data_IF_952879337189
#
_entry.id   IF_952879337189
#
_cell.length_a   1.000
_cell.length_b   1.000
_cell.length_c   1.000
_cell.angle_alpha   90.00
_cell.angle_beta   90.00
_cell.angle_gamma   90.00
#
_symmetry.space_group_name_H-M   'P 1'
#
loop_
_entity.id
_entity.type
_entity.pdbx_description
1 polymer ?
#
# COMPACT_ATOMS: atom_id res chain seq x y z
N UNK A 1 -13.74 5.34 18.19
CA UNK A 1 -15.03 3.95 17.90
C UNK A 1 -16.01 5.42 18.32
N UNK A 2 -17.33 4.68 18.03
CA UNK A 2 -18.63 5.28 17.95
C UNK A 2 -19.25 4.06 18.56
N UNK A 3 -19.89 4.07 19.99
CA UNK A 3 -20.29 2.95 20.67
C UNK A 3 -22.02 3.03 19.79
N UNK A 4 -22.33 1.80 20.44
CA UNK A 4 -23.88 1.58 19.92
C UNK A 4 -25.14 2.24 20.11
N UNK A 5 -24.54 2.98 21.55
CA UNK A 5 -25.77 3.94 22.08
C UNK A 5 -25.27 5.50 21.52
N UNK A 6 -24.35 5.44 20.61
CA UNK A 6 -23.49 6.65 19.78
C UNK A 6 -23.13 8.03 20.76
N UNK A 7 -22.57 7.37 21.36
CA UNK A 7 -21.17 7.73 22.55
C UNK A 7 -20.02 8.11 21.59
N UNK A 8 -19.17 8.93 21.13
CA UNK A 8 -17.58 9.01 21.04
C UNK A 8 -16.65 8.52 21.49
N UNK A 9 -15.97 7.96 21.64
CA UNK A 9 -14.45 7.67 22.69
C UNK A 9 -13.69 7.56 21.51
N UNK A 10 -13.16 8.97 21.79
CA UNK A 10 -11.08 9.06 21.46
C UNK A 10 -10.57 7.85 21.89
N UNK A 11 -9.59 7.82 21.01
CA UNK A 11 -8.11 7.24 21.25
C UNK A 11 -7.48 8.15 22.29
N UNK A 12 -6.80 7.82 23.12
CA UNK A 12 -5.79 8.88 24.07
C UNK A 12 -4.45 8.19 23.92
N UNK A 13 -3.51 9.41 23.83
CA UNK A 13 -1.98 9.09 23.82
C UNK A 13 -1.90 7.91 24.53
N UNK A 14 -1.91 7.36 25.39
CA UNK A 14 -1.90 6.23 26.20
C UNK A 14 -2.29 4.96 26.06
N UNK A 15 -3.02 5.21 24.63
CA UNK A 15 -3.33 3.75 23.54
C UNK A 15 -3.04 3.56 22.58
N UNK A 16 -1.63 4.76 23.01
CA UNK A 16 -0.99 3.79 21.47
C UNK A 16 0.20 3.70 21.83
N UNK A 17 0.57 2.59 21.60
CA UNK A 17 2.20 1.95 22.02
C UNK A 17 2.91 1.50 20.62
N UNK A 18 4.41 1.75 21.00
CA UNK A 18 5.01 1.19 20.03
C UNK A 18 6.17 0.50 20.26
N UNK A 19 5.68 -0.43 19.89
CA UNK A 19 6.55 -1.77 19.89
C UNK A 19 7.28 -2.28 18.69
N UNK A 20 8.84 -2.78 18.67
CA UNK A 20 9.18 -3.80 17.94
C UNK A 20 8.55 -5.07 17.43
N UNK A 21 8.02 -5.27 16.29
CA UNK A 21 7.76 -6.56 15.65
C UNK A 21 8.64 -7.62 16.19
N UNK A 22 7.92 -8.78 16.58
CA UNK A 22 8.78 -9.74 17.40
C UNK A 22 9.55 -10.54 15.81
N UNK A 23 9.05 -10.33 14.14
CA UNK A 23 9.73 -10.54 12.94
C UNK A 23 10.97 -10.02 13.42
N UNK A 24 11.06 -9.15 13.84
CA UNK A 24 12.56 -8.30 13.65
C UNK A 24 13.26 -8.04 14.62
N UNK A 25 12.63 -8.76 15.68
CA UNK A 25 13.75 -8.63 17.06
C UNK A 25 14.91 -9.58 16.89
N UNK A 26 15.02 -10.71 16.18
CA UNK A 26 16.43 -11.27 15.50
C UNK A 26 16.80 -10.73 14.70
N UNK A 27 16.99 -9.66 14.09
CA UNK A 27 17.23 -9.26 12.94
C UNK A 27 17.77 -7.59 12.83
N UNK A 28 18.70 -7.49 13.67
CA UNK A 28 19.21 -5.81 13.94
C UNK A 28 19.01 -5.22 12.77
N UNK A 29 19.32 -5.82 11.69
CA UNK A 29 19.69 -4.73 10.63
C UNK A 29 18.70 -3.76 9.97
N UNK A 30 16.87 -4.54 10.65
CA UNK A 30 15.66 -3.90 10.93
C UNK A 30 15.29 -3.48 12.23
N UNK A 31 16.29 -2.74 13.27
CA UNK A 31 15.83 -2.04 14.25
C UNK A 31 14.86 -0.98 14.17
N UNK A 32 14.85 -0.26 13.02
CA UNK A 32 14.48 1.13 12.85
C UNK A 32 12.58 0.94 11.89
N UNK A 33 12.51 -0.61 12.13
CA UNK A 33 11.22 -1.29 11.89
C UNK A 33 10.26 -1.19 13.23
N UNK A 34 9.49 -0.40 13.23
CA UNK A 34 8.47 -0.54 14.39
C UNK A 34 6.83 -0.41 14.02
N UNK A 35 5.84 -1.03 14.74
CA UNK A 35 4.81 -1.17 14.66
C UNK A 35 3.79 -0.41 15.83
N UNK A 36 2.97 0.53 15.60
CA UNK A 36 2.17 1.03 16.63
C UNK A 36 0.78 0.59 16.34
N UNK A 37 0.90 0.15 17.55
CA UNK A 37 -0.38 -0.92 18.22
C UNK A 37 -1.34 0.22 19.30
N UNK A 38 -2.94 0.40 18.31
CA UNK A 38 -3.33 1.06 18.87
C UNK A 38 -4.93 -0.05 19.60
N UNK A 39 -4.82 0.42 20.63
CA UNK A 39 -5.89 0.08 21.66
C UNK A 39 -7.02 0.61 21.26
N UNK A 40 -8.03 0.00 21.20
CA UNK A 40 -9.34 0.82 20.88
C UNK A 40 -10.14 0.10 22.05
N UNK A 41 -10.51 1.63 22.59
CA UNK A 41 -11.71 1.59 24.16
C UNK A 41 -12.88 1.58 23.12
N UNK A 42 -13.88 1.30 24.19
CA UNK A 42 -15.51 0.98 23.90
C UNK A 42 -16.31 0.07 22.67
N UNK A 43 -14.62 -0.91 21.68
CA UNK A 43 -15.67 -1.68 21.69
C UNK A 43 -16.67 -2.79 21.80
N UNK A 44 -17.40 -2.64 21.12
CA UNK A 44 -18.86 -3.68 21.63
C UNK A 44 -19.64 -4.22 20.85
N UNK A 45 -21.00 -4.79 20.83
CA UNK A 45 -21.67 -5.31 19.64
C UNK A 45 -22.25 -4.06 18.62
N UNK A 46 -22.44 -3.93 17.67
CA UNK A 46 -23.31 -2.69 17.42
C UNK A 46 -22.05 -1.35 17.33
N UNK A 47 -21.03 -0.95 18.25
CA UNK A 47 -19.75 -0.48 17.61
C UNK A 47 -19.51 -0.29 16.54
N UNK A 48 -18.88 1.29 16.08
CA UNK A 48 -18.06 1.12 14.65
C UNK A 48 -16.93 2.13 14.97
N UNK A 49 -15.79 1.71 14.57
CA UNK A 49 -14.37 2.68 14.20
C UNK A 49 -14.59 2.75 13.25
N UNK A 50 -13.97 4.37 13.24
CA UNK A 50 -13.12 4.85 12.08
C UNK A 50 -11.88 5.54 12.76
N UNK A 51 -10.92 4.91 11.43
CA UNK A 51 -9.52 5.03 11.57
C UNK A 51 -8.85 5.86 10.29
N UNK A 52 -7.98 6.61 10.48
CA UNK A 52 -7.50 7.74 9.91
C UNK A 52 -5.98 7.19 9.71
N UNK A 53 -5.23 7.01 8.68
CA UNK A 53 -3.52 6.77 8.42
C UNK A 53 -3.28 7.97 7.51
N UNK A 54 -2.15 8.76 7.75
CA UNK A 54 -1.64 9.21 6.94
C UNK A 54 -0.04 8.59 6.33
N UNK A 55 0.26 8.18 5.57
CA UNK A 55 1.40 7.67 4.95
C UNK A 55 2.18 8.74 4.25
N UNK A 56 4.03 8.88 5.28
CA UNK A 56 4.50 9.94 4.27
C UNK A 56 5.68 9.28 3.81
N UNK A 57 6.11 8.81 2.53
CA UNK A 57 6.69 8.30 2.10
C UNK A 57 7.95 9.17 1.60
N UNK A 58 9.65 9.46 2.66
CA UNK A 58 10.71 9.52 2.01
C UNK A 58 11.96 9.44 1.72
N UNK A 59 12.13 8.19 1.15
CA UNK A 59 12.35 7.17 0.28
C UNK A 59 13.22 7.89 -0.61
N UNK A 60 14.56 8.53 -0.46
CA UNK A 60 15.14 9.50 -2.00
C UNK A 60 15.68 8.68 -3.15
N UNK A 61 15.45 7.19 -2.89
CA UNK A 61 15.43 6.29 -4.27
C UNK A 61 14.30 5.73 -5.24
N UNK A 62 13.50 6.82 -4.74
CA UNK A 62 11.62 6.41 -5.31
C UNK A 62 11.19 7.38 -5.76
N UNK A 63 12.26 7.72 -7.05
CA UNK A 63 11.15 8.60 -7.93
C UNK A 63 10.53 8.26 -8.50
N UNK A 64 9.87 7.23 -8.49
CA UNK A 64 8.55 6.41 -9.05
C UNK A 64 7.82 6.47 -8.21
N UNK A 65 6.25 7.28 -8.65
CA UNK A 65 4.94 6.74 -7.86
C UNK A 65 4.51 4.99 -8.48
N UNK A 66 4.72 4.82 -7.50
CA UNK A 66 3.96 3.24 -7.54
C UNK A 66 3.04 2.41 -6.39
N UNK A 67 2.54 1.95 -6.39
CA UNK A 67 1.84 1.34 -5.07
C UNK A 67 1.32 -0.31 -4.84
N UNK A 68 0.80 -0.78 -3.94
CA UNK A 68 -0.40 -1.55 -4.23
C UNK A 68 -1.08 -1.61 -3.30
N UNK A 69 -2.65 -2.34 -3.13
CA UNK A 69 -3.86 -2.13 -2.60
C UNK A 69 -4.49 -3.54 -2.53
N UNK A 70 -4.85 -4.02 -1.22
CA UNK A 70 -5.69 -5.42 -1.60
C UNK A 70 -6.92 -4.65 -1.88
N UNK A 71 -7.58 -5.50 -2.75
CA UNK A 71 -9.06 -5.58 -2.99
C UNK A 71 -9.75 -6.28 -2.14
N UNK A 72 -9.61 -6.85 -1.02
CA UNK A 72 -10.26 -7.56 -0.29
C UNK A 72 -9.61 -7.59 1.71
N UNK A 73 -10.66 -8.53 2.51
CA UNK A 73 -10.49 -8.30 3.95
C UNK A 73 -10.87 -9.63 4.36
N UNK A 74 -10.78 -9.37 5.28
CA UNK A 74 -11.19 -11.01 6.22
C UNK A 74 -12.51 -10.94 6.49
N UNK A 75 -13.06 -9.35 6.33
CA UNK A 75 -14.56 -9.44 6.61
C UNK A 75 -15.37 -8.67 5.35
N UNK A 76 -16.57 -8.35 5.11
CA UNK A 76 -17.49 -8.56 4.03
C UNK A 76 -16.77 -6.68 3.91
N UNK A 77 -16.47 -6.63 2.91
CA UNK A 77 -16.60 -4.90 2.52
C UNK A 77 -18.04 -4.26 1.78
N UNK A 78 -18.44 -3.64 2.60
CA UNK A 78 -19.38 -2.74 1.99
C UNK A 78 -19.50 -1.53 1.00
N UNK A 79 -18.48 -0.95 1.15
CA UNK A 79 -17.26 -0.44 -0.07
C UNK A 79 -16.31 -0.21 0.56
N UNK A 80 -15.39 0.31 -0.61
CA UNK A 80 -13.60 0.34 -0.65
C UNK A 80 -13.76 1.52 -1.83
N UNK A 81 -12.86 2.75 -1.70
CA UNK A 81 -12.46 3.72 -2.10
C UNK A 81 -10.84 3.53 -2.25
N UNK A 82 -10.59 3.42 -3.53
CA UNK A 82 -9.50 4.01 -3.66
C UNK A 82 -8.72 5.12 -4.78
N UNK A 83 -8.28 6.35 -4.09
CA UNK A 83 -8.28 7.63 -4.72
C UNK A 83 -6.70 7.66 -5.39
N UNK A 84 -6.28 7.61 -6.18
CA UNK A 84 -5.10 8.45 -6.54
C UNK A 84 -4.57 9.38 -6.95
N UNK A 85 -4.03 10.43 -6.48
CA UNK A 85 -4.12 11.95 -7.25
C UNK A 85 -2.57 12.47 -7.84
N UNK A 86 -2.56 12.39 -8.88
CA UNK A 86 -0.93 12.62 -9.58
C UNK A 86 -1.21 13.91 -10.47
N UNK A 87 0.40 15.27 -10.60
CA UNK A 87 0.47 15.40 -11.69
C UNK A 87 0.04 15.31 -12.56
N UNK A 88 -0.37 16.36 -13.45
CA UNK A 88 -0.75 16.06 -14.88
C UNK A 88 -0.10 15.29 -16.29
N UNK A 89 1.07 15.79 -15.51
CA UNK A 89 2.48 15.47 -16.49
C UNK A 89 2.90 13.91 -16.02
N UNK A 90 2.23 13.03 -15.21
CA UNK A 90 2.37 11.65 -14.84
C UNK A 90 1.24 10.65 -15.68
N UNK A 91 2.20 10.18 -16.03
CA UNK A 91 0.88 9.02 -16.66
C UNK A 91 1.05 7.79 -15.79
N UNK A 92 -0.17 6.89 -15.03
CA UNK A 92 -0.14 5.69 -14.33
C UNK A 92 -0.59 4.53 -15.33
N UNK A 93 0.15 3.88 -15.28
CA UNK A 93 -0.55 2.20 -15.48
C UNK A 93 -0.89 1.65 -14.48
N UNK A 94 -2.12 0.88 -14.15
CA UNK A 94 -2.43 0.24 -13.49
C UNK A 94 -2.94 -1.12 -13.97
N UNK A 95 -2.49 -2.11 -12.88
CA UNK A 95 -2.94 -3.71 -13.16
C UNK A 95 -4.39 -4.04 -12.28
N UNK A 96 -5.00 -5.05 -12.37
CA UNK A 96 -5.95 -5.86 -11.57
C UNK A 96 -5.58 -7.00 -11.39
N UNK A 97 -5.85 -7.73 -10.15
CA UNK A 97 -5.57 -9.20 -10.17
C UNK A 97 -6.96 -9.70 -9.64
N UNK A 98 -7.16 -10.89 -9.93
CA UNK A 98 -8.46 -11.68 -9.03
C UNK A 98 -10.18 -10.79 -9.44
N UNK A 99 -10.05 -9.21 -10.05
CA UNK A 99 -10.81 -8.78 -9.97
C UNK A 99 -10.77 -7.94 -11.20
N UNK A 100 -12.00 -7.83 -12.25
CA UNK A 100 -11.53 -6.41 -13.44
C UNK A 100 -12.03 -5.22 -12.79
N UNK A 101 -11.03 -4.15 -12.56
CA UNK A 101 -11.59 -2.86 -12.19
C UNK A 101 -11.25 -1.53 -12.97
N UNK A 102 -12.09 -1.30 -13.06
CA UNK A 102 -11.11 0.42 -13.99
C UNK A 102 -11.29 1.64 -13.68
N UNK A 103 -10.72 2.75 -13.23
CA UNK A 103 -11.08 3.81 -12.61
C UNK A 103 -12.07 4.43 -13.14
N UNK A 104 -12.79 5.50 -12.47
CA UNK A 104 -13.53 6.69 -13.26
C UNK A 104 -11.86 7.58 -12.84
N UNK A 105 -11.80 8.54 -13.90
CA UNK A 105 -10.61 9.20 -14.58
C UNK A 105 -11.15 10.72 -14.21
N UNK A 106 -10.70 11.73 -14.03
CA UNK A 106 -10.68 13.12 -13.73
C UNK A 106 -9.68 14.18 -13.53
N UNK A 107 -9.91 14.69 -15.22
CA UNK A 107 -8.91 15.89 -15.17
C UNK A 107 -9.06 17.22 -14.95
N UNK A 108 -8.42 17.76 -13.92
CA UNK A 108 -8.55 18.85 -12.85
C UNK A 108 -7.55 19.67 -13.10
N UNK A 109 -7.32 21.06 -13.71
CA UNK A 109 -6.21 21.68 -13.83
C UNK A 109 -5.02 20.57 -14.29
N UNK A 110 -3.82 20.66 -12.72
CA UNK A 110 -2.49 19.97 -13.21
C UNK A 110 -2.65 18.93 -12.13
N UNK A 111 -3.83 18.53 -11.84
CA UNK A 111 -4.16 16.99 -11.52
C UNK A 111 -5.35 16.35 -12.04
N UNK A 112 -4.82 14.47 -11.78
CA UNK A 112 -5.49 13.60 -12.69
C UNK A 112 -5.89 13.15 -11.38
N UNK A 113 -6.99 12.74 -11.16
CA UNK A 113 -7.60 11.79 -10.31
C UNK A 113 -7.73 10.00 -10.83
N UNK A 114 -7.24 9.43 -10.51
CA UNK A 114 -7.87 8.18 -10.81
C UNK A 114 -8.60 7.45 -9.67
N UNK A 115 -10.01 7.11 -9.44
CA UNK A 115 -10.95 6.63 -8.73
C UNK A 115 -11.82 5.32 -8.99
N UNK A 116 -10.86 4.22 -7.49
CA UNK A 116 -11.30 2.74 -7.94
C UNK A 116 -12.44 2.51 -6.81
N UNK A 117 -13.64 1.84 -6.98
CA UNK A 117 -14.37 1.55 -6.46
C UNK A 117 -14.90 0.20 -6.19
N UNK A 118 -15.23 -0.44 -5.41
CA UNK A 118 -15.19 -1.54 -4.70
C UNK A 118 -16.98 -2.07 -4.01
N UNK A 119 -17.99 -2.65 -4.25
CA UNK A 119 -18.85 -2.46 -3.71
C UNK A 119 -19.30 -4.05 -3.06
N UNK A 120 -19.91 -4.02 -2.01
CA UNK A 120 -20.45 -5.47 -1.74
C UNK A 120 -19.13 -6.49 -1.77
N UNK A 121 -18.08 -6.83 -1.76
CA UNK A 121 -17.43 -7.73 -1.61
C UNK A 121 -17.32 -8.96 -0.58
N UNK A 122 -17.57 -10.12 -1.24
CA UNK A 122 -17.29 -10.81 0.16
C UNK A 122 -16.20 -11.18 1.11
N UNK A 123 -16.27 -11.45 2.31
CA UNK A 123 -15.08 -11.54 3.06
C UNK A 123 -14.24 -12.76 2.60
N UNK A 124 -12.73 -12.66 2.59
CA UNK A 124 -11.94 -13.64 1.88
C UNK A 124 -10.79 -13.91 2.95
N UNK A 125 -10.91 -15.36 3.07
CA UNK A 125 -10.19 -15.84 4.31
C UNK A 125 -9.08 -16.69 3.60
N UNK A 126 -7.62 -15.99 3.68
CA UNK A 126 -6.43 -16.16 3.15
C UNK A 126 -5.27 -17.16 3.26
N UNK A 127 -6.21 -18.03 4.55
CA UNK A 127 -5.45 -19.26 4.96
C UNK A 127 -5.15 -20.18 4.09
N UNK A 128 -4.14 -20.73 3.36
CA UNK A 128 -4.43 -21.57 2.31
C UNK A 128 -4.24 -21.03 0.73
N UNK A 129 -4.98 -19.63 0.57
CA UNK A 129 -4.79 -19.84 -0.55
C UNK A 129 -3.63 -18.71 -1.49
N UNK A 130 -3.58 -19.45 -2.44
CA UNK A 130 -2.31 -18.67 -3.18
C UNK A 130 -2.44 -16.84 -3.30
N UNK A 131 -1.17 -16.63 -2.90
CA UNK A 131 -1.35 -14.93 -3.25
C UNK A 131 -1.63 -14.51 -4.26
N UNK A 132 -1.32 -14.99 -5.37
CA UNK A 132 -1.38 -14.97 -6.66
C UNK A 132 -2.83 -14.75 -7.05
N UNK A 133 -3.96 -15.29 -6.24
CA UNK A 133 -5.20 -15.67 -6.38
C UNK A 133 -6.18 -14.43 -5.67
N UNK A 134 -5.55 -13.70 -4.62
CA UNK A 134 -6.36 -12.37 -4.01
C UNK A 134 -6.35 -11.29 -5.05
N UNK A 135 -7.76 -10.82 -5.04
CA UNK A 135 -7.99 -9.42 -5.33
C UNK A 135 -6.63 -8.81 -5.57
N UNK A 136 -6.38 -7.66 -6.23
CA UNK A 136 -5.20 -6.82 -5.50
C UNK A 136 -5.10 -5.68 -7.26
N UNK A 137 -5.28 -4.23 -6.36
CA UNK A 137 -4.77 -3.49 -7.50
C UNK A 137 -3.37 -2.88 -7.76
N UNK A 138 -2.76 -3.08 -8.50
CA UNK A 138 -1.54 -2.56 -8.60
C UNK A 138 -1.10 -1.19 -9.56
N UNK A 139 -0.43 -0.15 -9.10
CA UNK A 139 -0.17 0.70 -10.22
C UNK A 139 1.47 1.51 -10.29
N UNK A 140 2.01 1.77 -11.37
CA UNK A 140 3.59 2.45 -11.37
C UNK A 140 3.35 3.53 -12.47
N UNK A 141 3.66 4.38 -11.85
CA UNK A 141 3.77 5.84 -12.92
C UNK A 141 4.87 4.86 -14.09
N UNK A 142 4.21 5.71 -15.24
CA UNK A 142 4.51 5.36 -16.40
C UNK A 142 5.78 6.41 -17.51
N UNK A 143 7.11 6.09 -16.68
CA UNK A 143 8.02 6.47 -16.80
C UNK A 143 8.92 6.08 -17.74
N UNK A 144 8.45 5.04 -18.77
CA UNK A 144 9.08 4.52 -19.79
C UNK A 144 9.85 3.97 -19.54
N UNK A 145 10.60 2.57 -20.71
CA UNK A 145 11.26 1.42 -19.81
C UNK A 145 12.87 1.80 -20.06
N UNK A 146 13.08 3.11 -19.97
CA UNK A 146 14.54 3.66 -20.29
C UNK A 146 15.21 4.51 -19.13
N UNK A 147 14.03 5.00 -18.44
CA UNK A 147 14.10 5.70 -17.77
C UNK A 147 13.75 5.13 -16.17
N UNK A 148 12.91 3.88 -16.30
CA UNK A 148 12.63 2.81 -15.31
C UNK A 148 14.31 1.73 -15.32
N UNK A 149 15.43 1.45 -16.17
CA UNK A 149 15.97 0.72 -16.59
C UNK A 149 17.37 1.31 -15.89
N UNK A 150 17.11 2.76 -16.29
CA UNK A 150 18.81 3.89 -15.53
C UNK A 150 18.26 4.04 -14.40
N UNK A 151 16.87 4.03 -13.96
CA UNK A 151 16.68 4.96 -12.07
C UNK A 151 17.08 2.99 -11.27
N UNK A 152 16.90 1.87 -11.70
CA UNK A 152 16.97 0.69 -11.56
C UNK A 152 18.48 0.12 -11.38
N UNK A 153 18.79 0.57 -12.85
CA UNK A 153 20.53 0.17 -12.12
C UNK A 153 21.68 1.61 -11.31
N UNK A 154 21.00 2.79 -11.15
CA UNK A 154 21.45 3.55 -10.44
C UNK A 154 21.06 3.57 -8.88
N UNK A 155 20.15 2.61 -8.74
CA UNK A 155 19.17 2.40 -7.47
C UNK A 155 20.22 0.94 -6.48
N UNK A 156 20.45 0.15 -7.78
CA UNK A 156 20.90 -1.42 -7.35
C UNK A 156 22.48 -1.23 -7.04
N UNK A 157 23.06 -1.68 -5.44
CA UNK A 157 24.22 -1.36 -5.45
C UNK A 157 25.35 -2.31 -6.08
N UNK A 158 24.66 -2.71 -7.55
CA UNK A 158 25.71 -3.58 -7.88
C UNK A 158 27.12 -2.55 -8.37
N UNK A 159 27.93 -3.12 -7.88
CA UNK A 159 29.45 -2.87 -8.20
C UNK A 159 29.40 -4.23 -9.24
N UNK A 160 28.69 -3.69 -10.32
CA UNK A 160 29.27 -4.86 -11.91
C UNK A 160 30.44 -4.20 -12.01
N UNK A 161 31.36 -4.97 -11.93
CA UNK A 161 33.37 -4.59 -12.03
C UNK A 161 33.13 -4.43 -13.38
N UNK A 162 33.23 -3.76 -13.86
CA UNK A 162 33.42 -2.89 -15.62
C UNK A 162 34.59 -3.69 -15.70
N UNK A 163 35.06 -4.64 -15.65
CA UNK A 163 36.31 -5.64 -15.91
C UNK A 163 35.94 -7.12 -16.15
N UNK A 164 34.64 -7.72 -15.30
CA UNK A 164 34.23 -8.43 -15.43
C UNK A 164 33.19 -8.81 -16.64
N UNK A 165 33.71 -9.42 -17.75
CA UNK A 165 33.16 -9.51 -18.82
C UNK A 165 32.05 -11.36 -18.48
N UNK A 166 32.38 -11.95 -17.60
CA UNK A 166 31.18 -13.12 -17.69
C UNK A 166 29.92 -13.38 -16.64
N UNK A 167 30.38 -11.96 -15.82
CA UNK A 167 29.60 -11.61 -15.22
C UNK A 167 28.06 -11.22 -15.79
N UNK A 168 28.09 -10.79 -17.12
CA UNK A 168 26.85 -10.50 -18.05
C UNK A 168 26.05 -11.28 -18.59
N UNK A 169 26.50 -12.49 -18.49
CA UNK A 169 26.05 -13.58 -18.82
C UNK A 169 24.61 -14.36 -18.02
N UNK A 170 25.26 -14.03 -16.74
CA UNK A 170 24.00 -14.98 -15.66
C UNK A 170 23.37 -14.03 -15.32
N UNK A 171 23.00 -12.72 -16.04
CA UNK A 171 21.87 -12.03 -15.03
C UNK A 171 20.73 -11.81 -15.99
#
# INVERSE_FOLDING_TARGET
>A
TLRADGEVVDVKDNALNVVTPKSVARAPHFADVQDMAITLLGLEIGAATDVKVEMVDRLPYRDVFWGREPLWDTRDIVEKEIVLRVPSERDIVWFTQGVKLDPEVKKSGKTITYRFRITDADAINPHGLDEHRLPMLMWVEDVGHTILARRLLASAPLAIDADDPEGLEQA
#
